data_IF_635548730761
#
_entry.id   IF_635548730761
#
_cell.length_a   1.000
_cell.length_b   1.000
_cell.length_c   1.000
_cell.angle_alpha   90.00
_cell.angle_beta   90.00
_cell.angle_gamma   90.00
#
_symmetry.space_group_name_H-M   'P 1'
#
loop_
_entity.id
_entity.type
_entity.pdbx_description
1 polymer ?
#
# COMPACT_ATOMS: atom_id res chain seq x y z
N UNK A 1 -3.27 13.12 10.18
CA UNK A 1 -3.87 12.57 11.15
C UNK A 1 -4.85 11.79 10.71
N UNK A 2 -4.52 10.17 11.11
CA UNK A 2 -5.89 9.19 10.78
C UNK A 2 -6.39 8.94 12.38
N UNK A 3 -7.92 9.03 12.60
CA UNK A 3 -8.22 8.50 13.62
C UNK A 3 -8.32 6.98 13.58
N UNK A 4 -8.08 5.96 15.09
CA UNK A 4 -7.78 5.03 15.03
C UNK A 4 -8.79 4.28 15.18
N UNK A 5 -10.05 5.40 15.68
CA UNK A 5 -11.06 4.13 16.44
C UNK A 5 -12.90 4.17 15.69
N UNK A 6 -12.34 4.12 14.03
CA UNK A 6 -13.18 3.39 12.86
C UNK A 6 -12.24 2.98 12.33
N UNK A 7 -12.22 1.88 11.88
CA UNK A 7 -11.52 0.66 11.07
C UNK A 7 -11.57 0.19 10.28
N UNK A 8 -13.67 -0.47 10.49
CA UNK A 8 -14.48 -0.94 9.40
C UNK A 8 -14.81 0.15 8.53
N UNK A 9 -14.63 -0.10 7.43
CA UNK A 9 -14.94 0.85 6.65
C UNK A 9 -14.01 1.87 5.33
N UNK A 10 -12.74 2.19 6.02
CA UNK A 10 -12.47 3.25 5.75
C UNK A 10 -11.15 2.44 4.25
N UNK A 11 -11.27 2.93 2.90
CA UNK A 11 -10.52 2.27 1.63
C UNK A 11 -9.35 1.67 1.96
N UNK A 12 -8.82 2.47 2.41
CA UNK A 12 -7.02 2.41 2.43
C UNK A 12 -6.84 0.97 3.40
N UNK A 13 -7.26 0.69 4.38
CA UNK A 13 -7.10 -0.44 5.00
C UNK A 13 -7.59 -1.70 4.40
N UNK A 14 -7.94 -1.41 3.41
CA UNK A 14 -8.19 -2.94 2.31
C UNK A 14 -6.87 -2.59 1.65
N UNK A 15 -6.18 -1.29 0.97
CA UNK A 15 -5.37 -2.05 0.36
C UNK A 15 -4.01 -2.29 1.33
N UNK A 16 -4.29 -1.86 2.59
CA UNK A 16 -3.06 -2.32 3.27
C UNK A 16 -2.63 -3.59 3.26
N UNK A 17 -3.89 -3.85 3.91
CA UNK A 17 -4.26 -5.46 3.54
C UNK A 17 -3.68 -6.37 2.29
N UNK A 18 -4.07 -5.51 1.01
CA UNK A 18 -3.76 -6.28 -0.26
C UNK A 18 -2.07 -6.10 -0.40
N UNK A 19 -1.81 -5.04 0.46
CA UNK A 19 -0.09 -4.84 0.51
C UNK A 19 0.39 -5.99 1.12
N UNK A 20 -0.14 -6.02 2.39
CA UNK A 20 1.02 -6.93 3.39
C UNK A 20 0.60 -8.54 2.90
N UNK A 21 -0.44 -8.72 1.78
CA UNK A 21 -0.51 -10.24 1.34
C UNK A 21 0.66 -9.88 -0.17
N UNK A 22 1.03 -9.09 -0.34
CA UNK A 22 2.08 -9.34 -1.54
C UNK A 22 3.52 -9.30 -0.54
N UNK A 23 3.88 -8.89 0.33
CA UNK A 23 4.42 -9.27 1.27
C UNK A 23 5.08 -10.69 2.07
N UNK A 24 3.66 -11.09 2.52
CA UNK A 24 3.60 -12.54 2.90
C UNK A 24 3.96 -13.12 1.79
N UNK A 25 3.10 -13.06 0.48
CA UNK A 25 3.21 -14.17 -0.77
C UNK A 25 4.65 -14.39 -1.23
N UNK A 26 5.52 -12.75 -1.54
CA UNK A 26 6.14 -12.43 -2.98
C UNK A 26 7.22 -12.10 -2.19
N UNK A 27 7.53 -11.56 -0.68
CA UNK A 27 8.16 -10.51 -0.32
C UNK A 27 9.30 -10.59 -0.80
N UNK A 28 10.01 -11.97 -0.66
CA UNK A 28 11.49 -11.81 -1.04
C UNK A 28 11.57 -11.94 -2.43
N UNK A 29 10.52 -11.78 -3.77
CA UNK A 29 10.69 -11.77 -4.70
C UNK A 29 11.39 -10.60 -5.10
N UNK A 30 12.26 -10.45 -6.38
CA UNK A 30 12.70 -9.40 -7.23
C UNK A 30 11.85 -8.97 -7.91
N UNK A 31 11.02 -7.66 -7.56
CA UNK A 31 9.98 -6.82 -8.51
C UNK A 31 11.18 -5.94 -9.22
N UNK A 32 11.82 -5.37 -9.60
CA UNK A 32 12.52 -4.58 -10.61
C UNK A 32 14.16 -4.76 -10.04
N UNK A 33 14.91 -4.19 -11.16
CA UNK A 33 16.08 -3.54 -10.75
C UNK A 33 16.29 -1.79 -10.98
N UNK A 34 17.04 -1.40 -10.14
CA UNK A 34 17.19 -0.07 -9.91
C UNK A 34 18.60 0.20 -10.10
N UNK A 35 18.79 1.45 -11.04
CA UNK A 35 20.69 1.51 -10.96
C UNK A 35 20.94 2.45 -9.52
N UNK A 36 21.83 1.58 -8.94
CA UNK A 36 22.99 2.65 -7.79
C UNK A 36 23.59 3.71 -8.58
N UNK A 37 24.50 4.56 -7.66
CA UNK A 37 25.46 5.96 -7.75
C UNK A 37 26.31 5.25 -8.70
N UNK A 38 26.66 3.87 -9.35
CA UNK A 38 27.43 3.53 -10.07
C UNK A 38 26.73 3.59 -11.17
N UNK A 39 25.69 3.53 -11.28
CA UNK A 39 24.93 2.96 -12.91
C UNK A 39 25.23 1.59 -13.07
N UNK A 40 25.06 0.43 -11.44
CA UNK A 40 24.77 -0.97 -12.09
C UNK A 40 23.33 -1.60 -11.58
N UNK A 41 22.42 -1.88 -12.24
CA UNK A 41 21.15 -2.63 -12.09
C UNK A 41 21.43 -3.63 -10.48
N UNK A 42 20.92 -2.58 -9.61
CA UNK A 42 20.79 -3.95 -8.35
C UNK A 42 19.11 -4.41 -7.88
N UNK A 43 19.02 -5.41 -7.73
CA UNK A 43 17.88 -6.11 -7.22
C UNK A 43 16.89 -5.80 -6.59
N UNK A 44 15.60 -5.34 -6.72
CA UNK A 44 14.76 -4.49 -5.36
C UNK A 44 13.73 -5.58 -5.37
N UNK A 45 13.60 -6.04 -4.11
CA UNK A 45 12.55 -7.31 -3.85
C UNK A 45 11.25 -6.52 -3.71
N UNK A 46 9.83 -7.15 -3.50
CA UNK A 46 8.85 -6.60 -3.44
C UNK A 46 8.78 -5.59 -1.48
N UNK A 47 9.42 -6.38 -0.79
CA UNK A 47 9.62 -5.87 0.84
C UNK A 47 10.23 -4.70 0.92
N UNK A 48 11.80 -4.44 -0.42
CA UNK A 48 12.69 -3.07 0.04
C UNK A 48 11.83 -2.25 -0.79
N UNK A 49 10.89 -2.57 -2.18
CA UNK A 49 10.40 -1.77 -2.59
C UNK A 49 9.12 -0.96 -1.64
N UNK A 50 8.07 -1.88 -1.11
CA UNK A 50 6.89 -1.37 -0.24
C UNK A 50 8.09 -0.71 1.09
N UNK A 51 8.87 -0.56 1.56
CA UNK A 51 9.56 -0.18 2.98
C UNK A 51 9.85 1.11 2.43
N UNK A 52 10.68 0.85 1.19
CA UNK A 52 11.04 2.67 0.44
C UNK A 52 10.44 3.07 0.55
N UNK A 53 9.05 2.83 -0.49
CA UNK A 53 7.94 3.51 -1.00
C UNK A 53 7.31 4.18 0.26
N UNK A 54 7.12 3.53 1.22
CA UNK A 54 6.32 4.09 2.79
C UNK A 54 7.49 5.15 3.13
N UNK A 55 8.69 4.90 3.26
CA UNK A 55 9.61 5.91 4.09
C UNK A 55 9.62 7.08 3.08
N UNK A 56 9.98 7.33 1.84
CA UNK A 56 9.55 8.34 0.64
C UNK A 56 8.32 9.46 1.47
N UNK A 57 7.17 8.92 1.48
CA UNK A 57 6.81 10.15 2.04
C UNK A 57 5.80 9.94 3.57
N UNK A 58 6.78 9.61 4.33
CA UNK A 58 7.17 9.04 6.01
C UNK A 58 5.65 8.46 6.40
N UNK A 59 5.07 7.65 5.45
CA UNK A 59 3.79 6.48 6.23
C UNK A 59 4.16 5.32 6.86
N UNK A 60 3.52 4.79 6.93
CA UNK A 60 3.38 3.82 7.56
C UNK A 60 1.88 2.79 7.61
N UNK A 61 1.85 1.99 8.01
CA UNK A 61 0.68 1.23 7.87
C UNK A 61 -0.14 1.04 9.54
N UNK A 62 -1.24 1.20 9.26
CA UNK A 62 -1.89 1.80 10.48
C UNK A 62 -2.52 1.06 11.36
N UNK A 63 -2.29 -0.23 10.67
CA UNK A 63 -2.77 -1.53 11.74
C UNK A 63 -1.01 -2.10 12.23
N UNK A 64 -1.28 -2.02 13.99
CA UNK A 64 -0.22 -2.15 14.25
C UNK A 64 0.92 -4.20 14.01
N UNK A 65 -0.24 -4.59 13.92
CA UNK A 65 0.35 -5.67 13.60
C UNK A 65 0.46 -6.25 11.91
N UNK A 66 0.07 -5.65 11.08
CA UNK A 66 0.67 -5.17 9.50
C UNK A 66 1.92 -4.37 9.55
N UNK A 67 2.31 -3.59 10.96
CA UNK A 67 3.42 -2.90 10.66
C UNK A 67 4.58 -3.76 10.96
N UNK A 68 4.35 -4.84 12.13
CA UNK A 68 5.34 -5.81 12.87
C UNK A 68 5.82 -6.53 11.91
N UNK A 69 4.59 -7.25 10.68
CA UNK A 69 4.80 -8.24 10.09
C UNK A 69 5.73 -7.74 8.43
N UNK A 70 5.67 -6.16 8.04
CA UNK A 70 6.59 -5.47 7.07
C UNK A 70 8.11 -5.41 8.19
N UNK A 71 7.83 -5.20 9.22
CA UNK A 71 9.12 -4.89 10.06
C UNK A 71 10.03 -6.14 9.87
N UNK A 72 9.21 -7.45 10.65
CA UNK A 72 10.07 -8.46 10.53
C UNK A 72 10.48 -9.28 9.25
N UNK A 73 9.69 -8.81 7.93
CA UNK A 73 9.89 -9.19 6.76
C UNK A 73 11.18 -8.79 6.43
N UNK A 74 11.14 -6.93 6.19
CA UNK A 74 12.25 -6.21 5.53
C UNK A 74 13.64 -6.85 6.90
N UNK A 75 13.91 -6.80 8.03
CA UNK A 75 14.60 -7.64 8.80
C UNK A 75 15.49 -8.45 8.29
N UNK A 76 14.61 -9.28 7.67
CA UNK A 76 14.97 -10.67 7.02
C UNK A 76 15.02 -11.16 5.97
N UNK A 77 14.94 -10.16 5.01
CA UNK A 77 14.53 -10.00 3.18
C UNK A 77 16.34 -10.67 2.77
N UNK A 78 17.42 -10.35 3.40
CA UNK A 78 18.69 -10.35 3.29
C UNK A 78 19.61 -11.52 3.52
N UNK A 79 18.43 -12.62 4.65
CA UNK A 79 19.02 -14.17 5.36
C UNK A 79 18.73 -14.83 3.90
N UNK A 80 19.85 -15.90 3.97
CA UNK A 80 19.51 -16.88 2.84
C UNK A 80 18.85 -17.64 3.01
N UNK A 81 18.64 -18.12 1.97
CA UNK A 81 16.85 -18.90 1.61
C UNK A 81 15.78 -18.61 2.39
N UNK A 82 15.21 -17.70 2.61
CA UNK A 82 14.49 -16.76 3.39
C UNK A 82 13.15 -16.80 2.55
N UNK A 83 12.04 -17.06 2.88
CA UNK A 83 10.88 -17.46 2.20
C UNK A 83 9.90 -16.64 3.33
N UNK A 84 9.08 -15.78 2.54
CA UNK A 84 8.62 -14.74 3.67
C UNK A 84 7.00 -15.49 4.06
N UNK A 85 6.63 -16.49 2.88
CA UNK A 85 5.12 -17.03 3.02
C UNK A 85 5.56 -18.36 4.37
N UNK A 86 6.07 -18.92 3.76
CA UNK A 86 6.80 -20.33 4.51
C UNK A 86 7.07 -19.82 6.03
N UNK A 87 8.15 -18.59 6.30
CA UNK A 87 8.06 -18.20 7.56
C UNK A 87 7.52 -17.43 8.38
N UNK A 88 6.49 -16.29 7.53
CA UNK A 88 4.97 -15.89 8.59
C UNK A 88 4.02 -16.82 8.37
N UNK A 89 3.84 -18.53 7.73
CA UNK A 89 2.52 -19.19 8.14
C UNK A 89 3.50 -20.04 9.43
N UNK A 90 4.55 -20.04 9.81
CA UNK A 90 4.99 -21.17 10.97
C UNK A 90 5.51 -20.16 11.91
N UNK A 91 5.14 -18.67 12.14
CA UNK A 91 5.19 -17.92 13.14
C UNK A 91 4.85 -18.33 14.33
N UNK A 92 5.52 -18.21 15.38
CA UNK A 92 5.36 -18.56 17.00
C UNK A 92 4.16 -17.72 17.40
N UNK A 93 4.07 -16.50 17.08
CA UNK A 93 2.58 -15.74 17.25
C UNK A 93 1.34 -16.16 16.28
N UNK A 94 0.28 -16.82 17.19
CA UNK A 94 -0.13 -17.38 16.46
C UNK A 94 -1.36 -16.49 15.47
N UNK A 95 -1.40 -15.49 16.30
CA UNK A 95 -2.14 -13.80 15.38
C UNK A 95 -1.39 -13.66 14.29
N UNK A 96 -0.01 -13.87 13.93
CA UNK A 96 0.69 -13.60 12.60
C UNK A 96 0.07 -15.06 11.56
N UNK A 97 0.49 -16.04 12.35
CA UNK A 97 0.54 -17.28 10.99
C UNK A 97 -1.22 -17.39 11.01
N UNK A 98 -2.04 -16.87 11.54
CA UNK A 98 -3.48 -17.25 11.35
C UNK A 98 -3.78 -16.57 9.95
N UNK A 99 -3.44 -14.74 10.53
CA UNK A 99 -3.66 -13.71 9.58
C UNK A 99 -2.66 -13.97 8.11
N UNK A 100 -1.34 -14.65 8.27
CA UNK A 100 -0.51 -15.11 7.01
C UNK A 100 -1.71 -16.36 6.25
N UNK A 101 -2.49 -17.61 6.64
CA UNK A 101 -2.83 -18.53 6.59
C UNK A 101 -3.80 -17.35 5.50
N UNK A 102 -4.80 -17.31 6.22
CA UNK A 102 -5.86 -16.30 5.11
C UNK A 102 -5.65 -15.44 4.20
N UNK A 103 -4.26 -14.60 4.48
CA UNK A 103 -3.57 -14.10 3.15
C UNK A 103 -3.05 -15.21 1.78
N UNK A 104 -2.94 -16.23 2.20
CA UNK A 104 -2.13 -16.88 1.46
C UNK A 104 -3.34 -17.92 0.49
N UNK A 105 -4.59 -18.37 1.15
CA UNK A 105 -5.84 -18.76 1.30
C UNK A 105 -6.95 -17.57 -0.04
N UNK A 106 -6.18 -16.37 0.30
CA UNK A 106 -7.26 -15.36 -1.11
C UNK A 106 -6.79 -15.65 -2.32
N UNK A 107 -6.22 -16.18 -3.34
CA UNK A 107 -5.72 -16.24 -4.28
C UNK A 107 -6.57 -16.33 -5.41
N UNK A 108 -8.16 -16.82 -5.41
CA UNK A 108 -8.90 -16.95 -5.68
C UNK A 108 -10.09 -15.98 -6.42
N UNK A 109 -10.10 -14.76 -5.84
CA UNK A 109 -10.61 -13.39 -5.95
C UNK A 109 -10.38 -12.57 -7.30
N UNK A 110 -9.12 -11.95 -6.93
CA UNK A 110 -9.00 -11.42 -8.09
C UNK A 110 -8.75 -11.59 -9.73
N UNK A 111 -8.99 -12.99 -10.06
CA UNK A 111 -8.34 -13.34 -11.28
C UNK A 111 -9.71 -13.50 -12.15
N UNK A 112 -10.76 -12.58 -11.28
CA UNK A 112 -12.23 -12.33 -12.21
C UNK A 112 -12.24 -11.87 -13.79
N UNK A 113 -10.84 -11.72 -14.40
CA UNK A 113 -11.15 -11.63 -15.49
C UNK A 113 -10.63 -12.94 -16.91
N UNK A 114 -11.06 -13.69 -16.62
CA UNK A 114 -11.33 -14.81 -17.49
C UNK A 114 -11.69 -14.86 -19.44
N UNK A 115 -11.02 -15.03 -19.92
CA UNK A 115 -11.18 -15.12 -21.20
C UNK A 115 -10.75 -16.33 -21.58
N UNK A 116 -11.11 -17.12 -22.55
CA UNK A 116 -10.75 -19.11 -22.58
C UNK A 116 -9.44 -18.66 -23.80
N UNK A 117 -8.57 -19.58 -22.89
CA UNK A 117 -7.11 -19.67 -24.02
C UNK A 117 -6.10 -18.82 -24.08
N UNK A 118 -5.81 -18.01 -22.90
CA UNK A 118 -4.54 -17.63 -22.99
C UNK A 118 -4.00 -18.34 -21.79
N UNK A 119 -2.51 -18.32 -21.73
CA UNK A 119 -1.76 -17.96 -20.80
C UNK A 119 -1.98 -17.13 -19.41
N UNK A 120 -2.65 -17.98 -18.27
CA UNK A 120 -2.75 -17.38 -16.59
C UNK A 120 -1.90 -16.88 -16.24
N UNK A 121 -1.23 -15.33 -17.16
CA UNK A 121 -0.65 -14.31 -16.36
C UNK A 121 -0.49 -14.51 -14.37
N UNK A 122 0.30 -15.18 -13.46
CA UNK A 122 -0.20 -15.09 -12.31
C UNK A 122 0.53 -13.40 -11.57
N UNK A 123 0.25 -13.53 -10.48
CA UNK A 123 0.29 -12.29 -9.67
C UNK A 123 1.78 -11.79 -9.76
N UNK A 124 2.78 -13.35 -9.76
CA UNK A 124 3.89 -13.05 -9.81
C UNK A 124 5.09 -12.76 -11.22
N UNK A 125 4.21 -12.88 -11.59
CA UNK A 125 4.54 -12.43 -13.20
C UNK A 125 4.61 -10.66 -13.47
N UNK A 126 3.41 -10.56 -12.31
CA UNK A 126 2.78 -8.73 -12.77
C UNK A 126 3.41 -8.16 -11.38
N UNK A 127 4.56 -8.59 -10.56
CA UNK A 127 4.65 -7.86 -9.15
C UNK A 127 5.23 -6.28 -9.39
N UNK A 128 5.84 -6.66 -10.80
CA UNK A 128 5.74 -4.71 -11.09
C UNK A 128 5.20 -3.93 -11.41
N UNK A 129 3.83 -4.42 -12.02
CA UNK A 129 2.50 -3.92 -11.95
C UNK A 129 1.57 -3.55 -10.93
N UNK A 130 1.47 -5.11 -9.98
CA UNK A 130 0.85 -4.42 -9.32
C UNK A 130 0.69 -4.31 -7.96
N UNK A 131 2.38 -4.07 -7.33
CA UNK A 131 2.36 -3.68 -6.15
C UNK A 131 2.77 -2.32 -6.82
N UNK A 132 3.30 -1.38 -7.43
CA UNK A 132 3.21 0.24 -7.33
C UNK A 132 1.64 0.31 -7.46
N UNK A 133 0.83 -0.25 -8.00
CA UNK A 133 -0.64 0.21 -8.47
C UNK A 133 -1.14 0.13 -6.65
N UNK A 134 -0.90 -1.44 -6.44
CA UNK A 134 -1.26 -0.95 -5.13
C UNK A 134 -1.11 0.06 -3.75
N UNK A 135 -0.05 0.61 -3.99
CA UNK A 135 1.17 1.42 -3.43
C UNK A 135 0.27 2.82 -3.65
N UNK A 136 0.06 3.32 -4.78
CA UNK A 136 -1.25 4.45 -5.44
C UNK A 136 -2.01 4.18 -4.82
N UNK A 137 -2.61 3.56 -4.47
CA UNK A 137 -4.22 3.23 -4.19
C UNK A 137 -4.30 3.42 -2.66
N UNK A 138 -3.12 3.06 -2.12
CA UNK A 138 -3.14 2.42 -0.41
C UNK A 138 -3.04 4.65 -0.40
N UNK A 139 -1.80 5.26 -0.95
CA UNK A 139 -1.68 6.60 -1.03
C UNK A 139 -3.19 7.40 -1.41
N UNK A 140 -3.50 7.21 -2.54
CA UNK A 140 -4.91 7.65 -3.04
C UNK A 140 -5.80 7.95 -1.68
N UNK A 141 -5.88 6.94 -1.37
CA UNK A 141 -7.19 6.54 -0.15
C UNK A 141 -6.95 7.29 0.83
N UNK A 142 -5.63 7.15 1.70
CA UNK A 142 -4.86 8.30 2.64
C UNK A 142 -5.21 9.87 2.27
N UNK A 143 -4.80 10.18 1.13
CA UNK A 143 -5.18 11.48 0.73
C UNK A 143 -6.94 11.87 0.88
N UNK A 144 -7.47 11.65 0.33
CA UNK A 144 -8.84 10.98 0.29
C UNK A 144 -9.84 11.10 1.50
N UNK A 145 -9.04 10.46 2.59
CA UNK A 145 -10.21 10.25 4.12
C UNK A 145 -9.04 11.65 4.37
N UNK A 146 -7.84 11.65 4.24
CA UNK A 146 -7.48 13.47 5.40
C UNK A 146 -8.69 14.72 4.81
N UNK A 147 -8.79 14.47 3.31
CA UNK A 147 -9.55 15.67 2.58
C UNK A 147 -10.99 15.70 3.38
N UNK A 148 -11.51 14.65 3.52
CA UNK A 148 -12.59 14.06 4.03
C UNK A 148 -12.84 15.13 5.58
N UNK A 149 -11.56 14.36 6.40
CA UNK A 149 -11.77 15.19 7.58
C UNK A 149 -11.56 16.60 7.30
N UNK A 150 -10.78 17.00 7.03
CA UNK A 150 -10.22 18.80 6.99
C UNK A 150 -12.01 18.97 6.60
N UNK A 151 -12.75 18.61 5.44
CA UNK A 151 -14.06 19.07 5.08
C UNK A 151 -15.22 19.26 6.16
N UNK A 152 -14.69 18.10 7.35
CA UNK A 152 -15.88 17.95 8.14
C UNK A 152 -15.05 19.24 9.34
N UNK A 153 -13.89 19.23 9.40
CA UNK A 153 -13.46 20.06 10.32
C UNK A 153 -14.21 21.66 9.68
N UNK A 154 -13.84 22.28 8.61
CA UNK A 154 -14.49 23.35 8.30
C UNK A 154 -16.02 23.24 8.37
N UNK A 155 -16.38 21.98 8.94
CA UNK A 155 -18.08 22.76 9.53
C UNK A 155 -18.19 22.51 10.66
N UNK A 156 -16.94 22.56 11.67
CA UNK A 156 -17.15 23.28 13.11
C UNK A 156 -16.97 24.00 13.28
N UNK A 157 -18.05 24.98 14.06
CA UNK A 157 -18.57 26.39 14.48
C UNK A 157 -16.96 27.10 15.16
N UNK A 158 -16.66 26.49 15.47
CA UNK A 158 -15.29 26.61 16.90
C UNK A 158 -14.03 27.13 15.89
N UNK A 159 -13.76 26.04 14.62
CA UNK A 159 -13.29 26.66 13.23
C UNK A 159 -13.81 27.63 12.35
N UNK A 160 -15.39 27.81 12.10
CA UNK A 160 -15.61 28.66 11.56
C UNK A 160 -15.41 30.08 12.25
N UNK A 161 -15.35 29.82 13.53
CA UNK A 161 -15.07 31.49 14.49
C UNK A 161 -13.57 32.35 14.53
N UNK A 162 -12.83 31.16 13.91
CA UNK A 162 -11.43 31.55 13.97
C UNK A 162 -10.75 31.39 12.55
N UNK A 163 -10.95 32.76 11.93
CA UNK A 163 -10.42 32.64 10.56
C UNK A 163 -8.70 32.02 10.16
N UNK A 164 -7.97 32.45 11.12
CA UNK A 164 -6.83 31.57 10.96
C UNK A 164 -6.59 30.07 10.82
N UNK A 165 -7.56 29.54 11.76
CA UNK A 165 -7.79 28.30 12.03
C UNK A 165 -8.54 27.78 10.28
N UNK A 166 -9.72 28.64 10.09
CA UNK A 166 -10.14 28.09 8.92
C UNK A 166 -9.67 28.58 7.29
N UNK A 167 -8.59 29.41 7.15
CA UNK A 167 -7.68 29.82 6.28
C UNK A 167 -6.45 28.96 5.84
N UNK A 168 -6.17 27.62 7.37
CA UNK A 168 -4.99 26.65 7.71
C UNK A 168 -5.91 25.73 7.09
N UNK A 169 -7.04 25.65 7.58
CA UNK A 169 -7.77 24.04 6.61
C UNK A 169 -7.97 24.16 5.75
N UNK A 170 -8.42 25.36 5.09
CA UNK A 170 -8.69 25.70 3.52
C UNK A 170 -7.46 25.15 2.72
N UNK A 171 -6.46 25.98 2.97
CA UNK A 171 -5.47 25.91 2.60
C UNK A 171 -4.19 24.31 2.57
N UNK A 172 -4.62 23.83 3.48
CA UNK A 172 -4.01 22.46 3.57
C UNK A 172 -5.11 21.47 2.88
N UNK A 173 -6.44 21.54 2.66
CA UNK A 173 -7.58 21.36 2.00
C UNK A 173 -6.69 21.02 0.35
N UNK A 174 -6.57 22.69 -0.21
CA UNK A 174 -5.92 22.92 -1.88
C UNK A 174 -5.18 22.16 -2.11
N UNK A 175 -3.83 22.28 -1.42
CA UNK A 175 -2.37 21.55 -1.46
C UNK A 175 -3.11 19.78 -1.54
N UNK A 176 -3.94 18.99 -0.99
CA UNK A 176 -4.04 17.61 -1.04
C UNK A 176 -4.96 17.74 -1.96
N UNK A 177 -5.80 18.39 -2.41
CA UNK A 177 -6.62 18.20 -3.91
C UNK A 177 -5.71 18.33 -5.26
N UNK A 178 -4.66 18.97 -5.02
CA UNK A 178 -3.63 19.01 -6.19
C UNK A 178 -3.19 17.88 -6.29
N UNK A 179 -2.39 17.41 -5.15
CA UNK A 179 -1.58 16.13 -5.30
C UNK A 179 -2.96 14.96 -5.40
N UNK A 180 -3.76 14.70 -5.20
CA UNK A 180 -5.23 13.91 -5.39
C UNK A 180 -5.11 13.83 -6.96
N UNK A 181 -5.22 15.37 -7.29
CA UNK A 181 -5.79 15.63 -9.13
C UNK A 181 -4.93 14.71 -9.77
N UNK A 182 -3.34 14.95 -9.47
CA UNK A 182 -2.46 14.33 -10.16
C UNK A 182 -2.30 12.55 -10.16
N UNK A 183 -2.50 12.18 -8.72
CA UNK A 183 -2.30 10.74 -8.03
C UNK A 183 -3.71 10.17 -9.60
N UNK A 184 -5.06 11.00 -9.32
CA UNK A 184 -5.93 10.40 -9.86
C UNK A 184 -5.62 10.18 -11.50
N UNK A 185 -4.84 11.71 -12.25
CA UNK A 185 -4.18 11.15 -13.45
C UNK A 185 -3.44 10.14 -13.69
N UNK A 186 -2.65 9.78 -12.82
CA UNK A 186 -2.12 8.75 -13.35
C UNK A 186 -2.44 7.53 -12.93
N UNK A 187 -3.92 7.48 -12.14
CA UNK A 187 -4.18 6.18 -11.92
C UNK A 187 -5.17 6.24 -13.52
N UNK A 188 -6.41 7.20 -14.33
CA UNK A 188 -6.89 7.18 -15.09
C UNK A 188 -6.18 6.82 -16.13
N UNK A 189 -5.20 7.14 -16.43
CA UNK A 189 -4.16 6.79 -17.85
C UNK A 189 -3.48 5.58 -17.42
N UNK A 190 -3.48 4.91 -16.11
CA UNK A 190 -3.00 3.57 -16.13
C UNK A 190 -4.28 2.60 -16.92
N UNK A 191 -5.29 2.80 -17.06
CA UNK A 191 -6.41 1.93 -16.92
C UNK A 191 -7.00 2.12 -18.38
N UNK A 192 -6.36 2.99 -19.09
CA UNK A 192 -5.92 3.21 -20.92
C UNK A 192 -4.33 2.53 -21.53
N UNK A 193 -4.20 1.82 -21.19
CA UNK A 193 -3.04 0.91 -21.60
C UNK A 193 -4.25 -0.26 -21.79
N UNK A 194 -4.84 0.22 -23.30
CA UNK A 194 -5.04 -0.80 -24.14
C UNK A 194 -4.07 -1.43 -24.87
N UNK A 195 -3.67 -2.80 -24.20
CA UNK A 195 -2.72 -3.17 -25.72
C UNK A 195 -3.29 -3.17 -27.20
#
# INVERSE_FOLDING_TARGET
FIPQEDKEGREFYRYERLILQMVVRYGERVMCNVPDDEGHEVPVTVTEYIVQDLQQDELAFHNPLHRRMLQEAAERIHTESFCAEHYFLNHPDPTISQLSAELVSDRYQLSKYHYKNQHIVTDEERLYELVPLLMINFKYAIVTEEMTHLMRALQDPAVLADNDRCTAVLQRYNELRQVQSVMAKRLGDRVVLKL
#
